data_IF_095805289359
#
_entry.id   IF_095805289359
#
_cell.length_a   1.000
_cell.length_b   1.000
_cell.length_c   1.000
_cell.angle_alpha   90.00
_cell.angle_beta   90.00
_cell.angle_gamma   90.00
#
_symmetry.space_group_name_H-M   'P 1'
#
loop_
_entity.id
_entity.type
_entity.pdbx_description
1 polymer ?
#
# COMPACT_ATOMS: atom_id res chain seq x y z
N UNK A 1 4.18 -1.02 1.58
CA UNK A 1 5.60 -1.45 1.60
C UNK A 1 5.26 -2.55 2.61
N UNK A 2 6.29 -3.42 2.83
CA UNK A 2 5.93 -4.79 3.21
C UNK A 2 7.66 -5.04 3.78
N UNK A 3 7.60 -5.28 5.49
CA UNK A 3 8.68 -5.88 5.71
C UNK A 3 8.33 -6.99 6.54
N UNK A 4 9.21 -8.18 6.10
CA UNK A 4 9.65 -9.49 6.48
C UNK A 4 10.33 -9.39 8.32
N UNK A 5 9.51 -9.83 8.99
CA UNK A 5 10.36 -10.63 10.51
C UNK A 5 10.45 -11.78 10.25
N UNK A 6 10.59 -12.24 9.60
CA UNK A 6 10.90 -14.15 9.45
C UNK A 6 12.28 -14.13 9.89
N UNK A 7 11.79 -15.53 10.71
CA UNK A 7 13.42 -15.92 11.37
C UNK A 7 14.38 -16.47 10.56
N UNK A 8 13.77 -17.22 8.97
CA UNK A 8 14.76 -18.33 8.37
C UNK A 8 15.23 -17.45 7.46
N UNK A 9 16.81 -17.67 6.95
CA UNK A 9 17.37 -16.76 6.30
C UNK A 9 16.64 -16.76 4.74
N UNK A 10 15.76 -17.47 4.06
CA UNK A 10 15.19 -17.04 2.83
C UNK A 10 14.21 -15.86 3.01
N UNK A 11 13.95 -15.54 4.21
CA UNK A 11 12.76 -14.37 4.27
C UNK A 11 12.81 -13.08 4.85
N UNK A 12 14.01 -13.30 6.24
CA UNK A 12 14.61 -12.66 6.74
C UNK A 12 15.05 -11.24 6.96
N UNK A 13 13.99 -10.28 6.79
CA UNK A 13 15.03 -8.59 6.76
C UNK A 13 14.64 -8.41 5.38
N UNK A 14 13.58 -9.64 4.69
CA UNK A 14 13.11 -8.73 3.05
C UNK A 14 12.28 -7.70 3.49
N UNK A 15 12.24 -7.14 2.22
CA UNK A 15 11.72 -5.86 1.94
C UNK A 15 11.00 -5.84 0.85
N UNK A 16 9.59 -5.62 1.06
CA UNK A 16 8.42 -6.10 -0.60
C UNK A 16 8.27 -4.70 -0.84
N UNK A 17 8.18 -4.33 -2.19
CA UNK A 17 7.83 -2.55 -2.58
C UNK A 17 6.94 -2.79 -3.22
N UNK A 18 5.66 -2.75 -3.85
CA UNK A 18 4.48 -2.83 -5.09
C UNK A 18 4.37 -1.66 -5.49
N UNK A 19 4.65 -1.54 -6.70
CA UNK A 19 4.62 -0.28 -7.57
C UNK A 19 3.64 0.00 -8.30
N UNK A 20 2.79 0.99 -8.60
CA UNK A 20 1.40 0.85 -9.48
C UNK A 20 1.83 0.59 -10.75
N UNK A 21 3.04 0.99 -11.37
CA UNK A 21 3.79 0.51 -12.80
C UNK A 21 4.62 0.25 -12.54
N UNK A 22 4.83 -1.01 -13.83
CA UNK A 22 6.13 -1.60 -13.83
C UNK A 22 7.72 -1.46 -14.07
N UNK A 23 7.61 0.06 -14.83
CA UNK A 23 8.50 1.23 -15.22
C UNK A 23 9.34 1.61 -13.72
N UNK A 24 8.42 1.90 -12.95
CA UNK A 24 8.56 2.36 -11.43
C UNK A 24 9.47 1.21 -11.06
N UNK A 25 8.96 0.54 -10.98
CA UNK A 25 9.80 -1.00 -10.19
C UNK A 25 11.26 -1.15 -10.88
N UNK A 26 11.59 -1.36 -11.94
CA UNK A 26 12.42 -0.95 -12.66
C UNK A 26 13.64 -0.28 -12.79
N UNK A 27 13.34 0.99 -12.75
CA UNK A 27 14.06 2.09 -12.29
C UNK A 27 14.04 1.95 -10.91
N UNK A 28 13.63 1.91 -9.94
CA UNK A 28 13.87 1.24 -8.57
C UNK A 28 14.78 0.57 -8.01
N UNK A 29 14.59 -0.57 -8.64
CA UNK A 29 16.16 -2.10 -8.63
C UNK A 29 16.85 -0.79 -9.35
N UNK A 30 17.53 -0.41 -10.29
CA UNK A 30 18.51 0.39 -11.04
C UNK A 30 19.30 1.07 -9.94
N UNK A 31 18.33 2.11 -9.52
CA UNK A 31 19.26 3.10 -8.73
C UNK A 31 19.35 2.80 -7.26
N UNK A 32 18.25 1.56 -6.31
CA UNK A 32 18.34 0.79 -5.29
C UNK A 32 19.92 -0.05 -5.27
N UNK A 33 20.26 -0.54 -6.27
CA UNK A 33 21.34 -0.71 -6.34
C UNK A 33 23.10 -0.75 -6.53
N UNK A 34 22.85 0.77 -6.87
CA UNK A 34 24.06 1.69 -6.35
C UNK A 34 24.28 2.57 -5.12
N UNK A 35 23.00 2.20 -4.58
CA UNK A 35 23.27 2.63 -3.08
C UNK A 35 23.20 2.28 -1.84
N UNK A 36 23.90 2.58 -1.09
CA UNK A 36 24.40 1.76 0.65
C UNK A 36 23.02 2.02 1.73
N UNK A 37 22.88 1.72 2.45
CA UNK A 37 22.13 2.04 3.65
C UNK A 37 22.69 1.22 4.74
N UNK A 38 23.32 1.82 6.28
CA UNK A 38 23.60 1.30 7.30
C UNK A 38 25.07 0.46 7.54
N UNK A 39 25.41 1.51 5.97
CA UNK A 39 27.10 0.92 6.16
C UNK A 39 27.03 -0.25 5.45
N UNK A 40 26.07 -0.78 4.45
CA UNK A 40 25.78 -2.49 3.95
C UNK A 40 25.46 -1.65 2.08
N UNK A 41 25.70 -2.36 1.22
CA UNK A 41 25.21 -1.91 -0.08
C UNK A 41 23.50 -2.42 0.10
N UNK A 42 22.90 -1.77 -1.13
CA UNK A 42 21.38 -2.50 -0.88
C UNK A 42 21.01 -3.62 -2.09
N UNK A 43 20.78 -4.31 -1.65
CA UNK A 43 20.56 -5.25 -2.99
C UNK A 43 19.07 -4.89 -3.10
N UNK A 44 18.32 -5.18 -4.18
CA UNK A 44 17.60 -4.95 -5.13
C UNK A 44 16.99 -5.97 -6.33
N UNK A 45 15.73 -6.33 -6.81
CA UNK A 45 15.53 -7.00 -7.44
C UNK A 45 14.35 -6.93 -7.71
N UNK A 46 13.32 -7.69 -9.26
CA UNK A 46 12.12 -7.66 -9.48
C UNK A 46 11.98 -8.90 -8.93
N UNK A 47 10.87 -8.90 -7.98
CA UNK A 47 9.82 -10.27 -7.79
C UNK A 47 8.50 -10.55 -8.50
N UNK A 48 8.47 -11.72 -8.47
CA UNK A 48 7.37 -12.30 -9.19
C UNK A 48 6.34 -12.15 -8.31
N UNK A 49 6.08 -11.90 -7.07
CA UNK A 49 5.25 -11.40 -6.36
C UNK A 49 3.73 -10.70 -6.19
N UNK A 50 3.10 -10.75 -7.22
CA UNK A 50 1.91 -10.24 -7.51
C UNK A 50 0.56 -9.94 -6.22
N UNK A 51 0.19 -10.92 -5.29
CA UNK A 51 -0.68 -10.40 -4.31
C UNK A 51 0.23 -10.82 -3.04
N UNK A 52 0.36 -10.18 -1.96
CA UNK A 52 0.61 -10.03 -0.76
C UNK A 52 0.16 -10.87 0.08
N UNK A 53 -1.50 -10.67 -0.48
CA UNK A 53 -2.45 -11.45 0.85
C UNK A 53 -2.62 -13.27 0.32
N UNK A 54 -1.83 -13.79 -0.45
CA UNK A 54 -1.69 -14.74 -0.74
C UNK A 54 0.00 -15.45 -0.13
N UNK A 55 0.54 -14.24 -0.59
CA UNK A 55 2.25 -14.57 0.11
C UNK A 55 1.83 -14.45 1.60
N UNK A 56 1.49 -14.54 2.31
CA UNK A 56 1.19 -14.08 3.83
C UNK A 56 1.25 -14.75 5.07
N UNK A 57 1.73 -15.11 5.78
CA UNK A 57 1.10 -16.10 6.77
C UNK A 57 -0.51 -15.55 7.36
N UNK A 58 -1.12 -16.44 7.50
CA UNK A 58 -2.12 -16.52 8.09
C UNK A 58 -2.30 -16.63 9.57
N UNK A 59 -1.55 -17.57 9.89
CA UNK A 59 -1.05 -18.12 11.41
C UNK A 59 -0.50 -17.02 11.95
N UNK A 60 0.54 -16.30 11.42
CA UNK A 60 1.15 -15.51 11.78
C UNK A 60 0.97 -14.31 12.38
N UNK A 61 -0.18 -14.15 11.44
CA UNK A 61 -0.90 -12.51 11.59
C UNK A 61 -1.65 -12.65 12.87
N UNK A 62 -2.36 -14.05 13.02
CA UNK A 62 -3.33 -14.29 14.49
C UNK A 62 -1.99 -14.96 15.48
N UNK A 63 -0.92 -14.84 15.66
CA UNK A 63 0.05 -15.14 16.50
C UNK A 63 0.13 -16.85 16.96
N UNK A 64 -0.37 -17.67 16.00
CA UNK A 64 -0.18 -18.88 16.14
C UNK A 64 0.90 -19.89 15.19
N UNK A 65 1.51 -18.91 14.26
CA UNK A 65 2.48 -19.68 13.41
C UNK A 65 3.44 -20.47 14.59
N UNK A 66 3.53 -21.77 14.32
CA UNK A 66 4.45 -22.19 15.13
C UNK A 66 6.09 -23.03 14.30
N UNK A 67 5.70 -22.81 13.33
CA UNK A 67 6.72 -23.08 11.97
C UNK A 67 8.11 -22.54 11.97
N UNK A 68 8.40 -21.55 12.89
CA UNK A 68 9.68 -20.17 13.33
C UNK A 68 10.37 -20.74 11.54
N UNK A 69 11.57 -20.41 12.03
CA UNK A 69 12.67 -20.39 10.81
C UNK A 69 12.30 -21.08 9.81
N UNK A 70 11.23 -21.87 9.40
CA UNK A 70 10.78 -23.12 8.42
C UNK A 70 9.86 -22.65 7.98
N UNK A 71 9.12 -21.86 8.00
CA UNK A 71 8.25 -21.03 7.37
C UNK A 71 8.53 -20.33 6.19
N UNK A 72 7.74 -20.77 4.99
CA UNK A 72 7.72 -20.09 3.73
C UNK A 72 6.58 -19.17 3.55
N UNK A 73 6.21 -18.47 4.22
CA UNK A 73 5.03 -17.72 4.05
C UNK A 73 5.63 -16.49 4.81
N UNK A 74 5.23 -15.36 4.70
CA UNK A 74 5.72 -14.18 4.92
C UNK A 74 5.31 -13.90 5.89
N UNK A 75 6.31 -13.45 7.21
CA UNK A 75 5.73 -12.90 8.68
C UNK A 75 5.67 -11.33 8.59
N UNK A 76 4.90 -10.29 8.38
CA UNK A 76 4.47 -8.80 8.33
C UNK A 76 5.64 -8.25 9.51
N UNK A 77 6.35 -7.22 9.54
CA UNK A 77 6.19 -6.86 10.93
C UNK A 77 5.32 -6.05 11.05
N UNK A 78 4.73 -5.66 12.07
CA UNK A 78 3.42 -4.88 12.43
C UNK A 78 3.80 -3.46 12.52
N UNK A 79 3.40 -2.28 11.72
CA UNK A 79 3.94 -1.13 11.72
C UNK A 79 2.89 -0.46 12.60
N UNK A 80 3.02 0.45 13.32
CA UNK A 80 2.57 1.10 14.52
C UNK A 80 1.13 2.27 13.49
N UNK A 81 -0.11 2.23 13.80
CA UNK A 81 -1.10 3.24 13.65
C UNK A 81 -0.51 4.60 12.94
N UNK A 82 0.44 5.14 13.76
CA UNK A 82 0.82 6.71 13.64
C UNK A 82 1.73 6.54 12.10
N UNK A 83 2.47 5.59 12.25
CA UNK A 83 3.81 5.77 11.61
C UNK A 83 3.03 5.50 9.83
N UNK A 84 1.95 4.29 9.76
CA UNK A 84 0.92 4.18 8.84
C UNK A 84 0.64 4.76 8.16
N UNK A 85 -0.06 6.26 9.19
CA UNK A 85 -0.62 7.45 8.86
C UNK A 85 0.26 8.38 8.34
N UNK A 86 1.21 8.45 8.39
CA UNK A 86 2.30 9.38 8.78
C UNK A 86 3.01 8.80 7.19
N UNK A 87 3.08 7.66 6.49
CA UNK A 87 3.46 6.93 5.25
C UNK A 87 2.10 7.29 4.06
N UNK A 88 1.38 6.67 4.65
CA UNK A 88 -0.07 6.52 3.71
C UNK A 88 -0.65 7.78 3.54
N UNK A 89 -0.94 8.11 4.32
CA UNK A 89 -2.16 9.39 4.54
C UNK A 89 -1.22 10.37 3.27
N UNK A 90 0.22 11.02 3.60
CA UNK A 90 1.04 11.97 2.58
C UNK A 90 0.88 11.60 1.50
N UNK A 91 1.11 10.25 1.05
CA UNK A 91 0.92 9.56 -0.48
C UNK A 91 -0.54 9.49 -1.30
N UNK A 92 -1.43 9.42 -0.25
CA UNK A 92 -2.95 9.46 -0.53
C UNK A 92 -2.97 11.45 -1.33
N UNK A 93 -2.57 12.39 -0.63
CA UNK A 93 -2.93 13.58 -0.98
C UNK A 93 -2.07 14.48 -2.06
N UNK A 94 -1.26 13.06 -2.42
CA UNK A 94 -0.23 13.71 -3.39
C UNK A 94 -0.79 13.25 -4.91
N UNK A 95 -1.30 12.25 -4.45
CA UNK A 95 -2.25 11.64 -5.88
C UNK A 95 -3.27 12.12 -5.82
N UNK A 96 -4.14 12.52 -4.69
CA UNK A 96 -5.64 13.21 -4.77
C UNK A 96 -6.02 14.53 -5.47
N UNK A 97 -4.69 15.46 -5.61
CA UNK A 97 -4.64 16.72 -5.48
C UNK A 97 -4.95 16.66 -7.20
N UNK A 98 -4.59 16.04 -7.97
CA UNK A 98 -4.98 15.90 -9.29
C UNK A 98 -6.20 16.02 -9.84
N UNK A 99 -7.33 15.64 -9.08
CA UNK A 99 -8.55 15.20 -9.48
C UNK A 99 -9.70 16.82 -8.84
N UNK A 100 -9.40 17.54 -8.39
CA UNK A 100 -10.24 18.54 -8.07
C UNK A 100 -10.04 19.94 -8.54
N UNK A 101 -9.83 19.89 -9.36
CA UNK A 101 -10.07 20.84 -11.11
C UNK A 101 -11.32 20.31 -12.14
N UNK A 102 -12.29 19.69 -11.53
CA UNK A 102 -13.56 19.73 -11.94
C UNK A 102 -14.37 19.56 -11.47
N UNK A 103 -14.85 21.22 -12.33
CA UNK A 103 -16.44 21.78 -12.20
C UNK A 103 -17.50 21.11 -10.53
N UNK A 104 -17.13 22.98 -9.91
CA UNK A 104 -18.03 22.95 -9.14
C UNK A 104 -19.18 23.78 -9.86
N UNK A 105 -20.25 23.19 -10.89
CA UNK A 105 -21.65 23.86 -11.03
C UNK A 105 -22.65 23.10 -10.63
N UNK A 106 -23.02 23.39 -9.10
CA UNK A 106 -23.83 23.06 -8.43
C UNK A 106 -25.22 23.52 -8.72
N UNK A 107 -25.83 22.78 -10.11
CA UNK A 107 -26.84 22.92 -10.71
C UNK A 107 -28.00 22.87 -9.40
N UNK A 108 -28.56 24.18 -8.53
CA UNK A 108 -29.41 23.76 -7.85
C UNK A 108 -31.12 23.57 -8.92
N UNK A 109 -31.14 22.68 -8.88
CA UNK A 109 -32.47 21.93 -9.33
C UNK A 109 -33.59 22.62 -8.18
N UNK A 110 -34.20 23.61 -8.19
CA UNK A 110 -35.49 24.17 -7.80
C UNK A 110 -36.33 22.70 -7.99
N UNK A 111 -36.79 22.30 -6.99
CA UNK A 111 -37.99 21.40 -7.20
C UNK A 111 -39.26 22.50 -7.42
N UNK A 112 -39.85 22.81 -8.41
CA UNK A 112 -41.23 23.50 -8.24
C UNK A 112 -42.39 22.61 -7.57
N UNK A 113 -42.86 23.02 -6.74
CA UNK A 113 -44.08 22.09 -6.59
C UNK A 113 -44.78 23.19 -7.43
N UNK A 114 -45.87 22.54 -7.99
CA UNK A 114 -47.08 23.51 -9.19
C UNK A 114 -48.58 23.55 -8.17
N UNK A 115 -48.74 24.60 -8.33
CA UNK A 115 -50.20 25.23 -7.61
C UNK A 115 -51.41 24.83 -8.09
N UNK A 116 -52.23 24.38 -7.98
CA UNK A 116 -53.41 23.84 -8.18
C UNK A 116 -54.54 24.26 -7.32
N UNK A 117 -55.35 25.60 -7.90
CA UNK A 117 -56.26 26.16 -7.25
C UNK A 117 -57.56 25.65 -7.50
N UNK A 118 -58.05 25.34 -6.18
CA UNK A 118 -59.80 25.59 -6.28
C UNK A 118 -60.72 24.62 -6.50
N UNK A 119 -61.85 24.89 -5.36
CA UNK A 119 -63.14 24.87 -5.35
C UNK A 119 -64.04 22.57 -5.40
N UNK A 120 -63.96 22.42 -4.64
CA UNK A 120 -65.53 22.99 -4.06
C UNK A 120 -65.72 22.92 -2.62
#
# INVERSE_FOLDING_TARGET
MNVCDNLGDHLVGNVYIKFRREEDAEKAVQDLNLRWFGGRPVHAELSPVTDFREACCRQYELGECTRGGFCNFMHLKPISRELCRKLYNRSKKRYGRKRRSRSRSRDRHRRSRSPRSSRR
#
